data_IF_564189492608
#
_entry.id   IF_564189492608
#
_cell.length_a   1.000
_cell.length_b   1.000
_cell.length_c   1.000
_cell.angle_alpha   90.00
_cell.angle_beta   90.00
_cell.angle_gamma   90.00
#
_symmetry.space_group_name_H-M   'P 1'
#
loop_
_entity.id
_entity.type
_entity.pdbx_description
1 polymer ?
#
# COMPACT_ATOMS: atom_id res chain seq x y z
N UNK A 1 -21.12 17.30 28.58
CA UNK A 1 -21.43 17.07 27.08
C UNK A 1 -20.00 16.81 26.79
N UNK A 2 -19.80 15.70 26.35
CA UNK A 2 -18.43 15.23 25.19
C UNK A 2 -18.71 15.45 23.86
N UNK A 3 -17.76 16.62 23.35
CA UNK A 3 -17.72 16.69 21.79
C UNK A 3 -16.93 15.79 21.05
N UNK A 4 -17.85 15.13 20.23
CA UNK A 4 -17.89 13.75 19.37
C UNK A 4 -17.94 14.57 18.58
N UNK A 5 -15.99 14.14 18.07
CA UNK A 5 -15.07 15.02 17.08
C UNK A 5 -15.93 14.27 15.67
N UNK A 6 -16.26 14.79 14.82
CA UNK A 6 -16.88 14.19 13.71
C UNK A 6 -15.84 13.05 13.24
N UNK A 7 -16.15 11.81 12.64
CA UNK A 7 -15.51 10.73 12.66
C UNK A 7 -14.48 11.79 11.46
N UNK A 8 -14.71 12.52 10.98
CA UNK A 8 -14.12 12.62 9.19
C UNK A 8 -12.71 13.42 9.93
N UNK A 9 -12.80 14.26 10.93
CA UNK A 9 -11.94 14.87 11.34
C UNK A 9 -10.47 13.60 12.04
N UNK A 10 -11.10 12.14 11.95
CA UNK A 10 -9.80 11.56 12.47
C UNK A 10 -8.59 11.18 11.55
N UNK A 11 -9.36 11.31 10.45
CA UNK A 11 -8.13 11.18 9.16
C UNK A 11 -8.04 12.01 8.66
N UNK A 12 -6.26 12.51 8.96
CA UNK A 12 -5.67 13.24 8.05
C UNK A 12 -6.34 13.78 6.59
N UNK A 13 -6.57 14.96 6.22
CA UNK A 13 -6.77 15.79 5.27
C UNK A 13 -5.69 15.14 3.51
N UNK A 14 -4.82 14.08 3.60
CA UNK A 14 -4.22 13.30 3.13
C UNK A 14 -4.58 12.50 2.35
N UNK A 15 -5.66 11.93 2.27
CA UNK A 15 -6.53 10.86 1.85
C UNK A 15 -7.61 11.20 1.05
N UNK A 16 -7.70 11.04 -0.55
CA UNK A 16 -8.63 10.71 -1.16
C UNK A 16 -10.15 10.71 -0.91
N UNK A 17 -11.20 11.08 -0.93
CA UNK A 17 -12.69 11.05 -0.64
C UNK A 17 -13.10 9.32 -0.22
N UNK A 18 -12.72 8.47 -1.72
CA UNK A 18 -13.07 7.41 -1.40
C UNK A 18 -12.54 6.63 -0.20
N UNK A 19 -10.88 7.00 -0.36
CA UNK A 19 -10.33 5.71 1.12
C UNK A 19 -10.67 6.16 2.50
N UNK A 20 -11.05 7.55 2.42
CA UNK A 20 -11.84 8.20 3.57
C UNK A 20 -12.93 7.48 4.10
N UNK A 21 -13.81 7.49 2.81
CA UNK A 21 -14.97 6.93 3.30
C UNK A 21 -15.11 5.36 3.24
N UNK A 22 -14.31 4.66 2.72
CA UNK A 22 -14.27 3.47 2.87
C UNK A 22 -13.07 2.99 4.23
N UNK A 23 -12.71 4.15 4.61
CA UNK A 23 -11.77 3.70 6.21
C UNK A 23 -13.09 3.86 7.03
N UNK A 24 -13.84 5.03 7.22
CA UNK A 24 -15.02 5.06 8.19
C UNK A 24 -15.65 4.39 7.90
N UNK A 25 -16.27 3.37 6.96
CA UNK A 25 -17.31 2.12 7.18
C UNK A 25 -16.48 1.21 7.57
N UNK A 26 -15.83 0.97 7.38
CA UNK A 26 -14.21 -0.38 8.12
C UNK A 26 -14.17 0.06 9.44
N UNK A 27 -13.89 0.83 10.00
CA UNK A 27 -13.19 1.05 10.80
C UNK A 27 -13.99 2.52 11.91
N UNK A 28 -14.02 1.86 13.19
CA UNK A 28 -14.77 3.46 13.96
C UNK A 28 -13.92 4.33 13.60
N UNK A 29 -13.23 4.24 14.19
CA UNK A 29 -11.29 5.36 14.39
C UNK A 29 -10.21 4.29 14.03
N UNK A 30 -9.23 5.38 13.79
CA UNK A 30 -7.82 4.82 13.11
C UNK A 30 -7.22 4.72 14.67
N UNK A 31 -6.42 4.17 14.62
CA UNK A 31 -5.57 3.78 15.89
C UNK A 31 -4.30 4.44 16.03
N UNK A 32 -3.62 4.92 17.33
CA UNK A 32 -2.58 6.23 17.17
C UNK A 32 -1.46 5.88 16.67
N UNK A 33 -1.10 4.84 16.22
CA UNK A 33 -0.01 4.71 14.93
C UNK A 33 -0.47 5.14 13.59
N UNK A 34 -1.30 5.15 13.51
CA UNK A 34 -2.01 5.39 11.86
C UNK A 34 -1.78 6.53 11.58
N UNK A 35 -2.51 7.47 12.12
CA UNK A 35 -2.38 9.06 11.66
C UNK A 35 -0.93 9.16 11.90
N UNK A 36 0.11 8.89 12.67
CA UNK A 36 1.46 8.76 12.54
C UNK A 36 2.23 8.69 11.57
N UNK A 37 2.12 7.86 11.12
CA UNK A 37 2.55 6.75 9.98
C UNK A 37 2.30 7.85 8.56
N UNK A 38 0.76 8.25 8.50
CA UNK A 38 0.62 8.79 7.36
C UNK A 38 0.75 10.23 7.52
N UNK A 39 0.73 10.96 8.21
CA UNK A 39 1.30 12.33 8.11
C UNK A 39 2.97 12.37 7.51
N UNK A 40 3.59 10.92 7.93
CA UNK A 40 5.08 10.95 7.40
C UNK A 40 5.08 10.90 6.25
N UNK A 41 4.51 9.69 5.69
CA UNK A 41 4.19 8.77 4.38
C UNK A 41 4.11 9.65 3.52
N UNK A 42 2.67 11.02 3.83
CA UNK A 42 2.38 12.33 2.82
C UNK A 42 3.36 12.99 2.91
N UNK A 43 4.74 13.36 3.44
CA UNK A 43 5.67 14.13 3.60
C UNK A 43 6.84 13.60 2.48
N UNK A 44 6.32 12.26 2.12
CA UNK A 44 7.42 11.46 1.43
C UNK A 44 8.97 11.28 2.03
N UNK A 45 8.68 11.27 3.41
CA UNK A 45 9.88 10.55 4.67
C UNK A 45 9.83 9.55 5.15
N UNK A 46 10.93 8.84 5.54
CA UNK A 46 11.26 7.05 5.99
C UNK A 46 10.87 7.30 7.17
N UNK A 47 10.09 6.19 7.67
CA UNK A 47 9.34 5.83 8.55
C UNK A 47 10.06 4.47 9.55
N UNK A 48 10.43 4.39 10.72
CA UNK A 48 10.30 3.30 11.31
C UNK A 48 9.02 3.45 12.38
N UNK A 49 7.88 2.18 12.44
CA UNK A 49 7.18 1.91 13.04
C UNK A 49 7.08 1.17 14.18
N UNK A 50 7.34 1.37 15.21
CA UNK A 50 7.34 1.01 16.58
C UNK A 50 6.17 0.63 17.11
N UNK A 51 4.97 -0.35 17.09
CA UNK A 51 3.80 -0.32 18.12
C UNK A 51 3.45 -1.98 18.20
N UNK A 52 2.57 -2.30 19.22
CA UNK A 52 2.34 -3.70 19.59
C UNK A 52 1.57 -4.55 18.38
N UNK A 53 1.51 -5.38 18.56
CA UNK A 53 0.57 -6.43 18.10
C UNK A 53 -0.45 -5.64 18.03
N UNK A 54 -1.67 -5.81 16.86
CA UNK A 54 -3.07 -5.55 16.82
C UNK A 54 -3.07 -4.36 16.55
N UNK A 55 -1.83 -2.90 16.77
CA UNK A 55 -2.17 -2.03 16.49
C UNK A 55 -2.41 -1.45 15.04
N UNK A 56 -2.61 -2.11 14.27
CA UNK A 56 -3.06 -1.19 12.65
C UNK A 56 -2.13 -1.30 12.05
N UNK A 57 -0.47 -1.81 12.28
CA UNK A 57 0.75 -1.36 11.67
C UNK A 57 0.25 -1.72 10.30
N UNK A 58 -0.12 -2.57 10.01
CA UNK A 58 0.01 -2.98 8.26
C UNK A 58 -1.10 -1.79 7.80
N UNK A 59 -1.97 -1.47 7.99
CA UNK A 59 -2.85 -0.64 7.39
C UNK A 59 -2.06 1.08 7.39
N UNK A 60 -1.08 0.73 8.78
CA UNK A 60 -0.68 2.13 8.67
C UNK A 60 0.32 2.44 7.58
N UNK A 61 1.06 1.26 7.24
CA UNK A 61 2.08 1.52 6.38
C UNK A 61 1.41 1.10 5.12
N UNK A 62 0.63 0.65 4.93
CA UNK A 62 -0.31 0.37 3.07
C UNK A 62 -0.60 1.76 2.87
N UNK A 63 -1.88 1.78 3.73
CA UNK A 63 -3.05 2.76 2.98
C UNK A 63 -2.70 3.98 2.43
N UNK A 64 -1.57 4.60 2.75
CA UNK A 64 -1.47 5.88 2.14
C UNK A 64 -0.64 5.41 0.63
N UNK A 65 0.38 4.30 0.76
CA UNK A 65 0.68 4.46 -0.62
C UNK A 65 -0.77 3.69 -1.71
N UNK A 66 -1.51 3.19 -1.33
CA UNK A 66 -2.54 2.47 -1.88
C UNK A 66 -3.11 3.30 -2.42
N UNK A 67 -3.46 4.50 -1.76
CA UNK A 67 -4.67 5.74 -2.19
C UNK A 67 -4.05 6.78 -3.04
N UNK A 68 -2.48 6.59 -2.85
CA UNK A 68 -1.67 7.29 -3.85
C UNK A 68 -1.51 6.74 -5.19
N UNK A 69 -1.53 5.42 -5.32
CA UNK A 69 -1.51 4.82 -6.31
C UNK A 69 -3.53 4.88 -7.31
N UNK A 70 -4.23 4.90 -6.69
CA UNK A 70 -5.43 4.94 -6.65
C UNK A 70 -5.64 6.32 -7.75
N UNK A 71 -4.98 7.64 -6.87
CA UNK A 71 -4.93 8.68 -7.48
C UNK A 71 -4.22 9.16 -8.73
N UNK A 72 -3.23 8.46 -8.52
CA UNK A 72 -2.21 8.34 -9.83
C UNK A 72 -2.91 7.71 -11.15
N UNK A 73 -3.94 6.75 -10.62
CA UNK A 73 -4.32 5.85 -11.95
C UNK A 73 -5.78 6.39 -12.30
N UNK A 74 -6.11 7.24 -11.50
CA UNK A 74 -7.45 8.28 -11.98
C UNK A 74 -7.20 9.03 -12.56
N UNK A 75 -5.66 9.97 -12.85
CA UNK A 75 -5.63 10.86 -13.59
C UNK A 75 -5.38 10.23 -14.85
N UNK A 76 -6.12 10.65 -16.00
CA UNK A 76 -6.34 10.01 -17.30
C UNK A 76 -5.25 10.46 -17.99
N UNK A 77 -4.04 10.20 -17.98
CA UNK A 77 -2.92 10.33 -18.80
C UNK A 77 -2.44 8.68 -19.12
N UNK A 78 -2.71 8.83 -21.14
CA UNK A 78 -2.16 7.65 -21.82
C UNK A 78 -0.50 7.45 -21.01
N UNK A 79 0.10 8.09 -20.71
CA UNK A 79 1.29 6.95 -19.84
C UNK A 79 1.23 6.60 -18.67
N UNK A 80 0.25 6.74 -17.53
CA UNK A 80 -0.36 6.11 -16.76
C UNK A 80 -0.79 5.01 -17.06
N UNK A 81 -1.25 4.58 -17.48
CA UNK A 81 -2.03 3.68 -18.40
C UNK A 81 -1.06 2.42 -19.01
N UNK A 82 0.14 3.09 -19.26
CA UNK A 82 1.04 1.96 -20.37
C UNK A 82 2.36 1.59 -18.92
N UNK A 83 2.15 1.74 -17.41
CA UNK A 83 3.06 1.13 -16.66
C UNK A 83 2.52 0.19 -16.04
N UNK A 84 2.75 -0.76 -16.45
CA UNK A 84 3.11 -2.94 -15.72
C UNK A 84 3.98 -2.79 -14.80
N UNK A 85 4.21 -1.43 -14.08
CA UNK A 85 5.55 -1.27 -12.99
C UNK A 85 5.27 -1.87 -11.96
N UNK A 86 5.96 -2.54 -10.46
CA UNK A 86 5.81 -2.40 -9.25
C UNK A 86 5.88 -1.38 -9.02
N UNK A 87 4.85 -0.66 -7.96
CA UNK A 87 5.46 0.91 -7.45
C UNK A 87 5.23 0.36 -5.70
N UNK A 88 4.71 -0.41 -5.11
CA UNK A 88 5.10 -1.24 -3.67
C UNK A 88 5.66 -2.26 -3.50
N UNK A 89 7.15 -2.05 -2.68
CA UNK A 89 7.45 -3.45 -2.36
C UNK A 89 7.15 -3.87 -1.33
N UNK A 90 6.58 -5.00 -0.77
CA UNK A 90 7.04 -5.51 1.05
C UNK A 90 7.74 -6.59 0.87
N UNK A 91 8.72 -6.24 1.87
CA UNK A 91 9.78 -7.23 2.14
C UNK A 91 9.24 -8.40 3.75
N UNK A 92 9.14 -9.45 3.87
CA UNK A 92 9.24 -10.06 4.53
C UNK A 92 9.80 -10.85 4.94
N UNK A 93 10.36 -10.67 6.65
CA UNK A 93 11.18 -12.06 6.46
C UNK A 93 10.71 -13.65 6.92
N UNK A 94 9.23 -13.48 6.47
CA UNK A 94 9.15 -14.88 6.30
C UNK A 94 8.13 -15.34 4.88
N UNK A 95 7.53 -16.44 4.78
CA UNK A 95 6.87 -16.28 3.46
C UNK A 95 5.39 -16.43 3.55
N UNK A 96 4.83 -16.47 4.83
CA UNK A 96 4.05 -16.68 5.48
C UNK A 96 3.18 -15.66 5.93
N UNK A 97 3.83 -14.58 6.36
CA UNK A 97 3.66 -13.33 6.66
C UNK A 97 3.57 -12.42 5.32
N UNK A 98 4.22 -13.06 4.44
CA UNK A 98 4.34 -12.52 2.96
C UNK A 98 2.52 -12.61 1.89
N UNK A 99 2.37 -13.87 2.11
CA UNK A 99 1.31 -14.39 1.86
C UNK A 99 -0.08 -13.90 2.35
N UNK A 100 0.08 -14.18 4.27
CA UNK A 100 -0.94 -13.11 4.90
C UNK A 100 -1.26 -11.20 4.51
N UNK A 101 -0.25 -11.13 4.28
CA UNK A 101 -0.17 -9.56 3.93
C UNK A 101 -0.86 -9.05 2.62
N UNK A 102 -0.45 -10.40 1.38
CA UNK A 102 -1.21 -10.24 0.33
C UNK A 102 -2.83 -10.25 0.58
N UNK A 103 -3.06 -11.46 1.10
CA UNK A 103 -4.61 -11.51 1.24
C UNK A 103 -5.13 -10.16 2.20
N UNK A 104 -4.59 -9.80 3.30
CA UNK A 104 -4.98 -8.53 3.65
C UNK A 104 -5.61 -7.45 3.25
N UNK A 105 -4.20 -7.39 1.94
CA UNK A 105 -4.71 -6.17 1.15
C UNK A 105 -5.77 -6.12 0.54
N UNK A 106 -6.41 -6.98 -0.02
CA UNK A 106 -7.54 -7.48 -0.57
C UNK A 106 -8.52 -6.85 -0.63
N UNK A 107 -8.78 -6.61 1.21
CA UNK A 107 -9.71 -5.48 1.85
C UNK A 107 -9.92 -4.27 1.43
N UNK A 108 -8.80 -3.43 1.39
CA UNK A 108 -8.96 -2.28 1.22
C UNK A 108 -8.73 -1.48 -0.05
N UNK A 109 -8.23 -2.83 -0.96
CA UNK A 109 -8.03 -2.48 -2.49
C UNK A 109 -9.74 -2.77 -2.90
N UNK A 110 -10.55 -3.68 -2.62
CA UNK A 110 -11.75 -3.93 -2.78
C UNK A 110 -12.73 -2.75 -2.61
N UNK A 111 -12.58 -2.62 -1.22
CA UNK A 111 -13.11 -1.42 -1.09
C UNK A 111 -13.72 -0.08 -1.49
N UNK A 112 -12.09 0.20 -1.57
CA UNK A 112 -11.49 1.87 -1.91
C UNK A 112 -12.38 1.25 -3.48
N UNK A 113 -11.85 0.76 -4.29
CA UNK A 113 -12.40 0.56 -5.70
C UNK A 113 -13.69 0.36 -5.77
N UNK A 114 -14.57 -0.17 -4.96
CA UNK A 114 -16.01 -0.34 -4.94
C UNK A 114 -16.58 1.40 -4.29
N UNK A 115 -16.14 2.10 -3.39
CA UNK A 115 -15.86 3.58 -3.16
C UNK A 115 -15.64 4.62 -4.00
N UNK A 116 -15.11 4.20 -5.31
CA UNK A 116 -14.72 5.25 -5.96
C UNK A 116 -15.69 4.82 -7.19
N UNK A 117 -16.42 3.79 -7.18
CA UNK A 117 -17.46 3.32 -8.62
C UNK A 117 -19.02 4.04 -8.01
N UNK A 118 -18.56 3.95 -6.89
CA UNK A 118 -19.97 4.93 -6.00
C UNK A 118 -19.93 5.92 -6.56
N UNK A 119 -18.51 6.52 -6.03
CA UNK A 119 -18.57 8.10 -6.37
C UNK A 119 -18.85 8.97 -8.11
N UNK A 120 -18.53 7.78 -9.13
CA UNK A 120 -18.72 8.28 -10.52
C UNK A 120 -16.97 8.34 -10.66
N UNK A 121 -16.12 7.59 -9.66
CA UNK A 121 -14.70 8.19 -10.37
C UNK A 121 -14.03 7.05 -11.06
N UNK A 122 -12.86 7.31 -12.01
CA UNK A 122 -12.18 6.46 -12.67
C UNK A 122 -12.22 5.40 -12.35
N UNK A 123 -12.19 4.49 -13.12
CA UNK A 123 -11.69 2.61 -12.39
C UNK A 123 -10.42 2.52 -12.88
N UNK A 124 -9.70 2.03 -11.64
CA UNK A 124 -8.43 1.95 -11.21
C UNK A 124 -8.20 0.65 -11.16
N UNK A 125 -7.84 -0.40 -11.80
CA UNK A 125 -7.47 -1.77 -11.87
C UNK A 125 -5.80 -1.48 -10.63
N UNK A 126 -5.92 -1.80 -9.18
CA UNK A 126 -4.88 -1.97 -8.80
C UNK A 126 -4.57 -3.62 -8.38
N UNK A 127 -3.17 -4.20 -8.53
CA UNK A 127 -3.08 -6.35 -8.36
C UNK A 127 -2.22 -6.28 -7.24
N UNK A 128 -1.81 -6.76 -6.54
CA UNK A 128 -0.74 -7.33 -5.76
C UNK A 128 -0.20 -8.83 -5.99
N UNK A 129 0.98 -8.33 -6.94
CA UNK A 129 1.67 -9.37 -6.94
C UNK A 129 2.34 -10.10 -6.25
N UNK A 130 2.90 -11.41 -6.26
CA UNK A 130 3.64 -11.96 -5.25
C UNK A 130 5.43 -12.94 -6.31
N UNK A 131 6.63 -12.30 -6.22
CA UNK A 131 7.42 -12.82 -6.88
C UNK A 131 7.61 -14.21 -5.74
N UNK A 132 7.01 -15.27 -6.04
CA UNK A 132 8.22 -16.96 -5.77
C UNK A 132 8.93 -17.29 -6.44
N UNK A 133 10.59 -16.55 -5.85
CA UNK A 133 11.54 -16.63 -6.49
C UNK A 133 12.27 -15.93 -5.83
N UNK A 134 12.76 -16.86 -4.87
CA UNK A 134 14.43 -17.16 -4.28
C UNK A 134 14.96 -17.82 -5.38
N UNK A 135 15.73 -17.56 -6.85
CA UNK A 135 16.76 -17.60 -7.07
C UNK A 135 17.78 -16.96 -6.65
N UNK A 136 18.49 -17.51 -5.45
CA UNK A 136 19.51 -17.38 -4.64
C UNK A 136 20.64 -17.49 -5.61
N UNK A 137 21.56 -16.58 -6.18
CA UNK A 137 22.63 -16.67 -6.90
C UNK A 137 24.01 -17.52 -5.85
N UNK A 138 23.76 -18.38 -6.36
CA UNK A 138 24.53 -19.44 -5.41
C UNK A 138 26.24 -18.51 -6.24
N UNK A 139 27.03 -18.35 -4.94
CA UNK A 139 28.15 -17.42 -5.09
C UNK A 139 28.88 -18.18 -6.41
N UNK A 140 29.02 -17.11 -7.44
CA UNK A 140 30.27 -17.34 -8.32
C UNK A 140 31.49 -17.06 -8.01
N UNK A 141 31.80 -18.24 -6.86
CA UNK A 141 33.05 -18.41 -6.67
C UNK A 141 33.88 -19.34 -7.38
N UNK A 142 33.85 -19.28 -8.62
CA UNK A 142 34.71 -20.11 -9.76
C UNK A 142 34.36 -19.39 -11.30
N UNK A 143 35.16 -18.57 -11.38
CA UNK A 143 35.55 -18.10 -12.75
C UNK A 143 36.25 -18.63 -13.46
N UNK A 144 36.01 -19.58 -14.52
CA UNK A 144 36.62 -19.94 -15.63
C UNK A 144 35.84 -19.04 -16.64
N UNK A 145 36.93 -18.16 -16.95
CA UNK A 145 38.12 -17.95 -18.37
C UNK A 145 37.04 -18.01 -19.85
N UNK A 146 36.18 -17.05 -19.91
CA UNK A 146 36.02 -16.85 -21.06
C UNK A 146 36.49 -16.26 -22.00
N UNK A 147 37.76 -16.51 -22.69
CA UNK A 147 38.54 -16.31 -23.65
C UNK A 147 37.80 -16.49 -24.86
N UNK A 148 37.74 -15.27 -25.71
CA UNK A 148 37.07 -14.74 -27.08
C UNK A 148 38.04 -15.68 -28.03
N UNK A 149 36.82 -16.42 -29.33
CA UNK A 149 37.30 -16.63 -30.39
C UNK A 149 36.26 -17.45 -30.75
N UNK A 150 35.65 -16.85 -31.98
CA UNK A 150 34.21 -17.43 -33.27
C UNK A 150 32.70 -17.74 -32.08
#
# INVERSE_FOLDING_TARGET
>A
MADNPDPSSLLPDVFSPATRDWFLRAFKQPTAVQPQTWHVAARSEHALVIAPTGSGKTLAAFLYALDRLFREGGEDTREAHKRKTSRILYISPIKALGTDVQRNLQIPLKGIADERRRRGETEVNLRVGSVLAIRLHRNAANSPVIRRIF
#
